data_IF_100890712151
#
_entry.id   IF_100890712151
#
_cell.length_a   1.000
_cell.length_b   1.000
_cell.length_c   1.000
_cell.angle_alpha   90.00
_cell.angle_beta   90.00
_cell.angle_gamma   90.00
#
_symmetry.space_group_name_H-M   'P 1'
#
loop_
_entity.id
_entity.type
_entity.pdbx_description
1 polymer ?
#
# COMPACT_ATOMS: atom_id res chain seq x y z
N UNK A 1 4.30 28.83 8.28
CA UNK A 1 4.15 28.03 6.91
C UNK A 1 5.13 28.41 6.07
N UNK A 2 5.78 29.19 6.19
CA UNK A 2 7.33 29.52 5.29
C UNK A 2 8.04 28.49 5.32
N UNK A 3 8.79 28.52 6.27
CA UNK A 3 9.80 27.69 6.83
C UNK A 3 9.59 26.24 6.49
N UNK A 4 8.04 25.88 6.80
CA UNK A 4 7.51 23.99 6.49
C UNK A 4 8.43 23.96 4.81
N UNK A 5 7.34 25.06 3.68
CA UNK A 5 7.38 25.29 2.12
C UNK A 5 9.42 24.70 1.97
N UNK A 6 9.87 25.78 2.75
CA UNK A 6 11.47 25.91 2.21
C UNK A 6 11.90 24.45 2.35
N UNK A 7 11.65 23.94 3.88
CA UNK A 7 12.06 22.50 4.57
C UNK A 7 11.36 21.47 4.16
N UNK A 8 10.27 21.40 3.48
CA UNK A 8 9.98 19.83 3.43
C UNK A 8 10.15 18.96 2.44
N UNK A 9 10.72 20.07 1.48
CA UNK A 9 11.77 19.16 0.48
C UNK A 9 13.01 18.53 1.05
N UNK A 10 13.25 18.96 2.13
CA UNK A 10 14.99 18.27 2.38
C UNK A 10 14.39 17.17 3.52
N UNK A 11 13.31 17.75 4.31
CA UNK A 11 12.95 16.40 4.81
C UNK A 11 12.27 14.85 4.14
N UNK A 12 12.10 15.18 2.91
CA UNK A 12 11.63 14.31 2.07
C UNK A 12 12.65 13.38 1.54
N UNK A 13 13.60 14.51 1.12
CA UNK A 13 15.41 13.68 0.70
C UNK A 13 15.61 12.83 1.96
N UNK A 14 15.44 13.72 3.43
CA UNK A 14 16.21 12.60 4.41
C UNK A 14 15.57 11.06 4.45
N UNK A 15 14.11 11.65 4.70
CA UNK A 15 13.46 10.33 4.58
C UNK A 15 13.56 9.16 3.52
N UNK A 16 13.93 9.77 2.37
CA UNK A 16 14.02 8.44 1.18
C UNK A 16 15.40 7.62 1.81
N UNK A 17 16.38 8.79 2.21
CA UNK A 17 17.91 8.22 2.62
C UNK A 17 17.90 7.38 3.42
N UNK A 18 16.58 7.48 4.52
CA UNK A 18 16.81 6.56 5.78
C UNK A 18 15.51 5.26 5.30
N UNK A 19 15.03 5.16 4.27
CA UNK A 19 14.08 4.62 3.97
C UNK A 19 14.83 3.39 2.97
N UNK A 20 16.07 3.93 2.22
CA UNK A 20 17.05 3.21 1.09
C UNK A 20 16.07 3.28 0.02
N UNK A 21 15.54 4.72 -0.36
CA UNK A 21 14.85 4.98 -1.33
C UNK A 21 15.68 6.19 -2.15
N UNK A 22 16.44 6.65 -1.69
CA UNK A 22 17.42 7.77 -2.52
C UNK A 22 18.78 6.72 -3.49
N UNK A 23 18.55 6.60 -5.01
CA UNK A 23 17.59 7.32 -5.74
C UNK A 23 16.21 6.18 -5.70
N UNK A 24 15.34 7.07 -6.06
CA UNK A 24 14.28 6.49 -6.20
C UNK A 24 14.44 4.70 -6.97
N UNK A 25 13.68 4.13 -6.66
CA UNK A 25 13.71 2.50 -8.05
C UNK A 25 13.02 2.80 -9.16
N UNK A 26 13.63 2.46 -10.39
CA UNK A 26 12.96 2.66 -11.23
C UNK A 26 11.44 1.98 -11.73
N UNK A 27 10.55 2.97 -12.43
CA UNK A 27 9.31 2.44 -12.67
C UNK A 27 8.94 1.86 -13.84
N UNK A 28 9.18 0.34 -13.69
CA UNK A 28 9.12 -0.27 -14.55
C UNK A 28 7.54 -1.01 -14.77
N UNK A 29 6.97 -1.74 -15.61
CA UNK A 29 5.99 -1.79 -16.07
C UNK A 29 5.11 -2.69 -14.60
N UNK A 30 3.77 -2.48 -14.25
CA UNK A 30 3.34 -3.18 -13.34
C UNK A 30 2.86 -4.50 -13.34
N UNK A 31 2.66 -5.22 -14.55
CA UNK A 31 2.20 -6.28 -14.70
C UNK A 31 1.36 -6.67 -14.14
N UNK A 32 0.18 -5.71 -14.26
CA UNK A 32 -1.32 -6.09 -12.97
C UNK A 32 -1.82 -6.81 -13.79
N UNK A 33 -1.74 -8.26 -12.95
CA UNK A 33 -2.76 -9.24 -13.62
C UNK A 33 -4.19 -10.01 -12.47
N UNK A 34 -5.02 -9.63 -12.62
CA UNK A 34 -6.42 -10.03 -12.38
C UNK A 34 -6.50 -11.84 -12.27
N UNK A 35 -6.42 -12.31 -11.24
CA UNK A 35 -6.40 -13.84 -10.78
C UNK A 35 -7.92 -14.28 -10.49
N UNK A 36 -8.92 -13.24 -10.11
CA UNK A 36 -10.14 -13.88 -9.98
C UNK A 36 -11.01 -12.26 -9.55
N UNK A 37 -12.35 -12.82 -9.89
CA UNK A 37 -13.42 -11.59 -9.28
C UNK A 37 -14.75 -12.44 -8.03
N UNK A 38 -14.75 -11.52 -7.54
CA UNK A 38 -15.61 -12.30 -6.54
C UNK A 38 -17.30 -11.11 -6.71
N UNK A 39 -18.14 -11.49 -7.16
CA UNK A 39 -19.01 -10.27 -7.03
C UNK A 39 -19.82 -10.39 -5.60
N UNK A 40 -21.09 -9.33 -5.75
CA UNK A 40 -21.68 -8.79 -4.81
C UNK A 40 -22.78 -7.62 -5.33
N UNK A 41 -23.58 -7.87 -4.39
CA UNK A 41 -24.57 -6.73 -5.08
C UNK A 41 -24.09 -5.02 -5.20
N UNK A 42 -23.63 -4.79 -4.40
CA UNK A 42 -23.27 -3.37 -4.37
C UNK A 42 -21.98 -3.20 -5.19
N UNK A 43 -20.85 -4.28 -4.92
CA UNK A 43 -19.53 -4.15 -5.44
C UNK A 43 -18.90 -5.36 -6.30
N UNK A 44 -17.97 -5.29 -6.92
CA UNK A 44 -16.99 -6.79 -6.85
C UNK A 44 -15.61 -6.20 -6.53
N UNK A 45 -15.22 -7.78 -5.89
CA UNK A 45 -13.79 -8.10 -5.68
C UNK A 45 -12.94 -8.61 -6.52
N UNK A 46 -12.21 -7.49 -7.33
CA UNK A 46 -10.97 -8.30 -8.36
C UNK A 46 -9.17 -8.29 -7.36
N UNK A 47 -9.06 -9.82 -7.22
CA UNK A 47 -8.18 -10.35 -7.01
C UNK A 47 -6.92 -9.98 -7.89
N UNK A 48 -5.72 -9.61 -7.32
CA UNK A 48 -4.84 -8.82 -8.40
C UNK A 48 -3.13 -9.43 -8.01
N UNK A 49 -2.59 -9.14 -8.67
CA UNK A 49 -1.09 -8.70 -8.06
C UNK A 49 -0.43 -7.49 -9.18
N UNK A 50 0.28 -6.85 -8.70
CA UNK A 50 0.75 -6.28 -9.45
C UNK A 50 2.83 -6.18 -9.24
N UNK A 51 3.74 -6.03 -10.10
CA UNK A 51 5.04 -6.23 -10.10
C UNK A 51 5.40 -4.54 -9.69
N UNK A 52 6.01 -4.16 -8.44
CA UNK A 52 6.22 -3.07 -7.93
C UNK A 52 7.65 -2.43 -8.47
N UNK A 53 8.61 -3.81 -8.31
CA UNK A 53 10.12 -3.89 -8.95
C UNK A 53 10.11 -5.29 -9.73
N UNK A 54 11.30 -5.09 -9.96
CA UNK A 54 11.48 -6.42 -11.17
C UNK A 54 11.73 -7.56 -9.84
N UNK A 55 10.92 -8.63 -9.95
CA UNK A 55 10.74 -10.11 -9.40
C UNK A 55 10.23 -9.14 -8.05
N UNK A 56 9.45 -8.32 -7.82
CA UNK A 56 8.93 -8.15 -6.34
C UNK A 56 7.52 -7.98 -6.48
N UNK A 57 6.76 -9.08 -6.32
CA UNK A 57 4.94 -9.10 -6.41
C UNK A 57 4.67 -8.19 -5.59
N UNK A 58 3.29 -7.27 -5.52
CA UNK A 58 2.19 -7.35 -4.11
C UNK A 58 0.90 -7.54 -4.72
N UNK A 59 0.64 -9.02 -4.02
CA UNK A 59 -1.26 -8.75 -3.96
C UNK A 59 -2.41 -8.59 -3.06
N UNK A 60 -3.16 -8.36 -4.04
CA UNK A 60 -3.99 -7.20 -3.63
C UNK A 60 -5.41 -7.29 -4.09
N UNK A 61 -6.71 -7.24 -3.34
CA UNK A 61 -8.11 -7.00 -3.36
C UNK A 61 -8.49 -5.38 -3.76
N UNK A 62 -9.04 -5.07 -5.20
CA UNK A 62 -9.30 -3.72 -5.40
C UNK A 62 -10.84 -4.33 -5.47
N UNK A 63 -11.83 -3.43 -4.79
CA UNK A 63 -12.78 -3.08 -4.50
C UNK A 63 -13.50 -1.91 -5.12
N UNK A 64 -14.58 -2.65 -6.56
CA UNK A 64 -15.10 -1.82 -7.07
C UNK A 64 -16.51 -1.23 -7.09
N UNK A 65 -16.81 -0.48 -6.97
CA UNK A 65 -18.44 0.14 -7.13
C UNK A 65 -19.55 -0.44 -8.18
N UNK A 66 -20.54 -1.28 -7.84
CA UNK A 66 -20.68 -1.54 -9.60
C UNK A 66 -21.92 -0.36 -10.14
N UNK A 67 -22.41 1.07 -9.22
CA UNK A 67 -22.85 1.83 -9.87
C UNK A 67 -22.10 3.12 -9.90
N UNK A 68 -21.15 3.53 -10.79
CA UNK A 68 -19.90 4.62 -11.11
C UNK A 68 -20.91 5.28 -12.21
N UNK A 69 -21.10 6.47 -11.68
CA UNK A 69 -21.70 7.54 -13.11
C UNK A 69 -20.52 8.26 -13.01
N UNK A 70 -19.27 8.10 -12.76
CA UNK A 70 -18.24 8.89 -13.04
C UNK A 70 -17.00 8.72 -12.50
N UNK A 71 -15.94 8.70 -12.87
CA UNK A 71 -14.85 8.23 -11.87
C UNK A 71 -14.90 8.55 -10.59
N UNK A 72 -14.35 7.74 -9.82
CA UNK A 72 -14.94 7.81 -8.52
C UNK A 72 -13.40 8.06 -7.55
N UNK A 73 -13.61 8.67 -6.40
CA UNK A 73 -12.41 8.65 -5.46
C UNK A 73 -11.86 7.55 -5.11
N UNK A 74 -10.62 6.87 -4.97
CA UNK A 74 -9.91 6.29 -4.75
C UNK A 74 -9.01 5.83 -3.31
N UNK A 75 -9.19 4.94 -2.48
CA UNK A 75 -8.79 4.47 -1.04
C UNK A 75 -7.53 3.54 -1.82
N UNK A 76 -6.10 3.81 -0.92
CA UNK A 76 -5.02 2.72 -0.89
C UNK A 76 -5.41 2.55 0.40
N UNK A 77 -5.52 1.09 0.76
CA UNK A 77 -5.66 0.38 2.13
C UNK A 77 -4.67 -0.12 2.41
N UNK A 78 -3.62 0.54 3.41
CA UNK A 78 -2.28 -0.36 3.71
C UNK A 78 -2.65 -1.53 4.62
N UNK A 79 -2.43 -2.78 4.46
CA UNK A 79 -2.83 -3.80 5.53
C UNK A 79 -1.68 -3.80 7.16
N UNK A 80 -2.37 -3.35 8.12
CA UNK A 80 -1.17 -3.93 9.19
C UNK A 80 -0.93 -5.54 9.20
N UNK A 81 0.02 -6.10 10.71
CA UNK A 81 0.22 -7.37 10.88
C UNK A 81 -1.05 -8.13 11.48
N UNK A 82 -1.65 -8.90 10.20
CA UNK A 82 -2.31 -10.09 10.34
C UNK A 82 -2.06 -11.23 9.56
N UNK A 83 -2.09 -12.59 10.03
CA UNK A 83 -2.31 -13.43 8.83
C UNK A 83 -3.48 -14.26 8.96
N UNK A 84 -4.11 -14.66 7.49
CA UNK A 84 -5.30 -14.94 7.69
C UNK A 84 -4.84 -16.65 6.65
N UNK A 85 -4.84 -17.60 7.18
CA UNK A 85 -4.86 -19.50 6.74
C UNK A 85 -5.97 -19.95 6.99
N UNK A 86 -6.51 -20.92 6.39
CA UNK A 86 -7.42 -21.95 6.39
C UNK A 86 -6.88 -22.45 5.91
N UNK A 87 -7.43 -23.77 6.28
CA UNK A 87 -6.97 -25.21 5.77
C UNK A 87 -5.53 -25.31 5.07
N UNK A 88 -4.16 -24.71 5.75
CA UNK A 88 -3.06 -24.44 5.21
C UNK A 88 -2.65 -23.52 4.43
N UNK A 89 -3.87 -23.25 3.52
CA UNK A 89 -3.62 -21.85 2.75
C UNK A 89 -3.83 -20.35 2.93
N UNK A 90 -2.67 -19.58 2.72
CA UNK A 90 -2.40 -18.23 3.16
C UNK A 90 -3.24 -17.65 2.33
N UNK A 91 -4.16 -16.58 2.56
CA UNK A 91 -4.96 -15.74 1.86
C UNK A 91 -4.31 -14.35 2.06
N UNK A 92 -3.30 -13.90 2.91
CA UNK A 92 -3.12 -12.64 2.61
C UNK A 92 -3.65 -11.61 4.20
N UNK A 93 -2.92 -11.29 4.69
CA UNK A 93 -3.14 -10.17 5.43
C UNK A 93 -4.23 -9.27 4.98
N UNK A 94 -4.74 -8.59 3.50
CA UNK A 94 -5.79 -8.04 2.72
C UNK A 94 -6.73 -8.60 3.44
N UNK A 95 -6.79 -10.18 3.69
CA UNK A 95 -8.56 -11.00 3.53
C UNK A 95 -8.64 -10.32 5.31
N UNK A 96 -8.03 -9.88 5.75
CA UNK A 96 -8.43 -9.48 7.43
C UNK A 96 -8.97 -8.32 7.56
N UNK A 97 -8.54 -7.64 7.08
CA UNK A 97 -9.28 -6.09 6.83
C UNK A 97 -10.04 -6.24 5.54
N UNK A 98 -10.98 -7.24 4.39
CA UNK A 98 -11.68 -6.83 3.61
C UNK A 98 -13.22 -6.36 3.99
N UNK A 99 -13.32 -5.85 5.25
CA UNK A 99 -14.84 -5.19 5.66
C UNK A 99 -14.08 -4.11 5.54
N UNK A 100 -13.04 -3.14 5.57
CA UNK A 100 -12.92 -1.76 5.44
C UNK A 100 -13.16 -1.63 3.66
N UNK A 101 -12.69 -2.47 2.88
CA UNK A 101 -12.46 -2.14 1.49
C UNK A 101 -13.88 -2.58 0.54
N UNK A 102 -15.02 -3.40 1.74
CA UNK A 102 -16.09 -3.18 1.69
C UNK A 102 -16.76 -1.94 1.77
N UNK A 103 -17.11 -1.77 2.90
CA UNK A 103 -17.28 -0.32 3.25
C UNK A 103 -17.00 0.90 2.63
N UNK A 104 -15.55 0.76 2.08
CA UNK A 104 -15.75 1.80 0.98
C UNK A 104 -15.90 1.90 -0.56
N UNK A 105 -15.83 0.61 -1.26
CA UNK A 105 -16.80 0.22 -2.30
C UNK A 105 -18.27 0.48 -1.95
N UNK A 106 -19.27 0.69 -0.48
CA UNK A 106 -20.72 0.78 -0.47
C UNK A 106 -20.48 2.17 -0.68
N UNK A 107 -19.65 3.06 -0.29
CA UNK A 107 -19.71 4.45 0.21
C UNK A 107 -19.39 5.28 -1.09
N UNK A 108 -19.01 4.41 -2.31
CA UNK A 108 -18.93 4.81 -3.73
C UNK A 108 -17.21 5.25 -4.07
N UNK A 109 -16.21 4.61 -2.92
CA UNK A 109 -14.96 4.74 -3.55
C UNK A 109 -14.29 3.53 -4.26
N UNK A 110 -13.56 3.43 -5.02
CA UNK A 110 -12.64 2.56 -5.15
C UNK A 110 -11.44 2.00 -4.17
N UNK A 111 -11.51 0.89 -3.57
CA UNK A 111 -10.51 0.50 -2.63
C UNK A 111 -9.33 -0.43 -3.20
N UNK A 112 -8.17 -0.30 -3.36
CA UNK A 112 -7.19 -1.12 -2.96
C UNK A 112 -6.87 -1.61 -1.86
N UNK A 113 -7.23 -2.54 -1.58
CA UNK A 113 -6.20 -3.44 -0.08
C UNK A 113 -4.57 -4.45 -0.84
N UNK A 114 -3.90 -4.09 -0.01
CA UNK A 114 -2.65 -4.61 -0.16
C UNK A 114 -2.04 -5.68 0.66
N UNK A 115 -1.33 -6.35 0.80
CA UNK A 115 -0.71 -6.96 1.58
C UNK A 115 0.57 -6.57 1.74
N UNK A 116 1.03 -6.84 3.00
CA UNK A 116 1.83 -6.24 4.16
C UNK A 116 3.32 -7.09 3.25
N UNK A 117 4.49 -6.78 3.13
CA UNK A 117 5.84 -7.73 2.74
C UNK A 117 5.87 -8.71 3.52
N UNK A 118 6.25 -9.64 2.50
CA UNK A 118 6.55 -11.28 4.24
C UNK A 118 5.10 -11.72 4.47
N UNK A 119 3.74 -10.71 4.55
CA UNK A 119 2.95 -11.54 5.75
C UNK A 119 1.48 -11.40 4.86
N UNK A 120 1.75 -11.32 3.43
CA UNK A 120 0.60 -11.68 2.43
C UNK A 120 0.94 -12.98 2.06
N UNK A 121 0.08 -13.24 1.18
CA UNK A 121 0.28 -14.32 -0.14
C UNK A 121 1.45 -14.88 -0.55
N UNK A 122 2.49 -13.95 -0.13
CA UNK A 122 3.75 -13.85 -0.73
C UNK A 122 4.64 -13.82 0.97
N UNK A 123 5.05 -15.57 1.19
CA UNK A 123 5.41 -15.67 2.25
C UNK A 123 6.92 -15.07 2.69
N UNK A 124 7.06 -14.62 3.94
CA UNK A 124 8.74 -14.89 3.76
C UNK A 124 8.99 -14.41 5.55
N UNK A 125 10.28 -13.87 5.93
CA UNK A 125 10.27 -13.72 7.31
C UNK A 125 10.27 -11.99 7.88
N UNK A 126 9.33 -11.79 7.56
CA UNK A 126 8.86 -10.37 8.54
C UNK A 126 9.50 -9.66 9.30
N UNK A 127 10.20 -8.79 9.25
CA UNK A 127 10.98 -7.61 10.72
C UNK A 127 12.37 -8.97 10.45
N UNK A 128 12.83 -9.40 9.77
CA UNK A 128 13.74 -10.72 10.03
C UNK A 128 15.36 -9.61 10.45
N UNK A 129 14.86 -8.14 10.09
CA UNK A 129 16.72 -7.64 10.27
C UNK A 129 16.67 -7.28 11.68
N UNK A 130 16.21 -7.05 12.41
CA UNK A 130 16.29 -7.19 14.18
C UNK A 130 15.93 -8.81 14.79
N UNK A 131 14.84 -9.71 14.33
CA UNK A 131 14.62 -10.37 15.14
C UNK A 131 15.31 -11.61 15.13
N UNK A 132 16.13 -11.52 13.53
CA UNK A 132 16.82 -12.96 13.18
C UNK A 132 18.07 -12.24 12.40
N UNK A 133 18.68 -11.07 12.88
CA UNK A 133 19.68 -10.47 12.34
C UNK A 133 20.29 -10.74 11.17
N UNK A 134 19.17 -10.50 10.23
CA UNK A 134 18.99 -10.60 8.64
C UNK A 134 19.71 -9.16 8.20
N UNK A 135 20.65 -8.99 8.08
CA UNK A 135 21.46 -7.26 7.72
C UNK A 135 21.47 -7.56 6.38
N UNK A 136 21.37 -8.56 5.34
CA UNK A 136 21.89 -8.09 3.90
C UNK A 136 20.66 -7.15 3.05
N UNK A 137 19.47 -7.05 4.27
CA UNK A 137 18.91 -5.62 3.52
C UNK A 137 19.81 -4.38 3.25
N UNK A 138 20.23 -4.46 4.39
CA UNK A 138 20.71 -3.02 4.86
C UNK A 138 21.70 -3.00 4.05
N UNK A 139 23.07 -4.03 4.12
CA UNK A 139 24.35 -4.20 3.36
C UNK A 139 23.84 -4.07 2.27
N UNK A 140 22.75 -4.06 1.39
CA UNK A 140 22.56 -3.75 0.17
C UNK A 140 21.62 -2.38 -0.42
N UNK A 141 21.58 -1.95 0.81
CA UNK A 141 21.28 -0.57 0.58
C UNK A 141 19.28 -0.40 0.59
N UNK A 142 19.00 -1.76 1.16
CA UNK A 142 17.70 -1.32 1.18
C UNK A 142 16.98 -1.63 2.73
N UNK A 143 15.68 -1.32 3.14
CA UNK A 143 15.25 -1.73 4.30
C UNK A 143 13.63 -1.75 3.94
N UNK A 144 12.98 -2.69 4.42
CA UNK A 144 11.83 -3.37 4.60
C UNK A 144 10.50 -2.34 4.45
N UNK A 145 10.88 -1.34 5.33
CA UNK A 145 10.27 -0.06 5.30
C UNK A 145 10.16 0.64 3.76
N UNK A 146 11.47 0.85 3.47
CA UNK A 146 11.30 1.61 1.67
C UNK A 146 10.85 0.94 1.01
N UNK A 147 10.58 -0.52 1.17
CA UNK A 147 10.37 -1.30 0.07
C UNK A 147 8.45 -1.54 0.03
N UNK A 148 8.36 -1.22 1.28
CA UNK A 148 6.64 -1.06 1.56
C UNK A 148 5.98 0.07 1.39
N UNK A 149 6.90 1.02 1.49
CA UNK A 149 7.09 2.17 0.77
C UNK A 149 6.52 2.17 -0.88
N UNK A 150 8.20 2.12 -0.95
CA UNK A 150 7.74 1.57 -2.78
C UNK A 150 6.20 0.65 -3.19
N UNK A 151 6.02 -0.60 -2.39
CA UNK A 151 4.83 -0.99 -2.80
C UNK A 151 3.92 -0.38 -2.83
N UNK A 152 3.82 0.70 -1.57
CA UNK A 152 2.46 1.63 -1.98
C UNK A 152 1.91 2.24 -2.82
N UNK A 153 3.39 3.05 -3.24
CA UNK A 153 3.56 4.04 -4.44
C UNK A 153 3.13 3.90 -5.74
N UNK A 154 3.74 2.35 -5.89
CA UNK A 154 3.13 1.95 -7.14
C UNK A 154 1.77 1.35 -6.86
N UNK A 155 0.84 0.97 -5.93
CA UNK A 155 -0.21 1.10 -5.50
C UNK A 155 -1.00 1.75 -6.35
N UNK A 156 -0.30 3.66 -5.83
CA UNK A 156 -1.09 4.81 -6.40
C UNK A 156 -0.72 5.03 -7.87
N UNK A 157 0.27 4.54 -8.70
CA UNK A 157 0.49 3.85 -9.75
C UNK A 157 -0.63 3.17 -10.81
N UNK A 158 -1.01 2.02 -9.91
CA UNK A 158 -1.91 1.25 -10.24
C UNK A 158 -3.25 1.84 -10.21
N UNK A 159 -3.83 2.59 -9.11
CA UNK A 159 -4.85 3.20 -9.11
C UNK A 159 -5.14 4.53 -10.04
N UNK A 160 -4.11 5.21 -10.31
CA UNK A 160 -4.11 5.94 -11.51
C UNK A 160 -4.44 5.42 -13.07
N UNK A 161 -3.79 4.36 -13.12
CA UNK A 161 -4.12 3.69 -14.56
C UNK A 161 -5.13 3.60 -14.79
N UNK A 162 -6.37 3.36 -13.75
CA UNK A 162 -7.68 3.03 -13.70
C UNK A 162 -8.66 4.06 -14.29
N UNK A 163 -9.53 3.87 -15.47
CA UNK A 163 -10.43 4.85 -15.94
C UNK A 163 -11.29 5.46 -14.99
N UNK A 164 -12.03 4.49 -14.10
CA UNK A 164 -13.52 4.46 -13.26
C UNK A 164 -12.46 5.23 -11.95
N UNK A 165 -11.12 5.34 -11.79
CA UNK A 165 -10.91 6.54 -10.69
C UNK A 165 -10.30 8.01 -10.98
N UNK A 166 -11.02 8.63 -10.20
CA UNK A 166 -10.44 10.12 -10.45
C UNK A 166 -8.96 10.24 -9.80
N UNK A 167 -8.22 10.61 -10.02
CA UNK A 167 -6.64 10.82 -9.93
C UNK A 167 -6.60 11.64 -8.70
N UNK A 168 -7.40 13.12 -8.67
CA UNK A 168 -7.14 14.11 -7.75
C UNK A 168 -7.52 13.76 -6.71
N UNK A 169 -8.22 12.71 -6.17
CA UNK A 169 -9.10 12.13 -5.45
C UNK A 169 -8.57 10.74 -4.99
N UNK A 170 -7.40 10.83 -4.65
CA UNK A 170 -6.77 9.74 -4.07
C UNK A 170 -6.30 9.78 -2.71
N UNK A 171 -7.01 8.88 -1.67
CA UNK A 171 -6.17 9.21 -0.17
C UNK A 171 -5.54 7.35 0.19
N UNK A 172 -5.16 7.60 1.70
CA UNK A 172 -4.09 6.93 2.10
C UNK A 172 -4.94 6.37 3.38
N UNK A 173 -5.11 5.11 3.83
CA UNK A 173 -5.02 4.92 5.23
C UNK A 173 -4.63 2.87 5.38
N UNK A 174 -4.26 2.79 6.64
CA UNK A 174 -4.18 1.84 7.08
C UNK A 174 -4.29 1.37 8.84
N UNK A 175 -3.81 0.28 9.52
CA UNK A 175 -4.23 0.25 10.75
C UNK A 175 -2.94 -0.29 11.12
N UNK A 176 -2.47 -0.20 12.41
CA UNK A 176 -1.19 -1.03 12.77
C UNK A 176 0.26 -0.27 11.83
N UNK A 177 1.03 -1.74 11.57
CA UNK A 177 1.67 -1.21 10.28
C UNK A 177 1.43 -0.63 9.67
N UNK A 178 0.92 -1.12 8.95
CA UNK A 178 -0.08 -0.50 8.02
C UNK A 178 -0.41 1.08 8.27
N UNK A 179 -0.64 1.75 9.59
CA UNK A 179 -0.71 2.52 9.86
C UNK A 179 0.89 3.35 9.80
N UNK A 180 1.93 3.10 9.83
CA UNK A 180 3.07 3.41 9.86
C UNK A 180 3.03 3.58 8.34
N UNK A 181 3.17 2.47 7.25
CA UNK A 181 3.64 2.37 5.95
C UNK A 181 3.14 3.61 5.30
N UNK A 182 1.84 4.32 5.86
CA UNK A 182 1.27 5.10 5.19
C UNK A 182 1.65 6.52 5.37
N UNK A 183 2.23 6.85 6.50
CA UNK A 183 3.22 8.31 7.03
C UNK A 183 4.00 8.02 5.68
N UNK A 184 4.88 7.67 5.53
CA UNK A 184 5.75 7.06 4.41
C UNK A 184 5.62 7.20 2.76
N UNK A 185 4.30 6.47 2.55
CA UNK A 185 3.35 6.77 1.39
C UNK A 185 3.03 8.09 1.05
N UNK A 186 2.27 8.87 2.29
CA UNK A 186 1.95 10.41 2.09
C UNK A 186 2.77 11.19 2.13
N UNK A 187 3.97 10.81 2.82
CA UNK A 187 4.97 12.06 3.31
C UNK A 187 5.45 12.22 1.34
N UNK A 188 5.87 10.89 1.02
CA UNK A 188 6.63 10.50 -0.62
C UNK A 188 6.14 10.83 -1.52
N UNK A 189 4.73 10.47 -1.69
CA UNK A 189 3.83 10.74 -2.79
C UNK A 189 2.84 11.92 -2.73
N UNK A 190 2.93 12.55 -3.54
CA UNK A 190 2.13 14.24 -3.48
C UNK A 190 0.45 14.01 -4.36
N UNK A 191 0.58 12.58 -4.67
CA UNK A 191 -0.95 12.38 -5.68
C UNK A 191 -1.73 12.45 -4.47
N UNK A 192 -1.29 12.06 -3.24
CA UNK A 192 -2.23 11.45 -2.15
C UNK A 192 -2.80 12.97 -1.52
N UNK A 193 -4.25 13.05 -1.15
CA UNK A 193 -4.71 13.87 -0.87
C UNK A 193 -5.44 13.92 0.37
N UNK A 194 -5.41 12.63 0.94
CA UNK A 194 -6.02 12.65 2.28
C UNK A 194 -5.14 11.47 2.98
N UNK A 195 -4.55 11.62 3.71
CA UNK A 195 -4.17 10.54 4.55
C UNK A 195 -4.88 10.18 5.99
N UNK A 196 -5.55 8.98 6.41
CA UNK A 196 -5.81 8.87 8.01
C UNK A 196 -5.55 8.05 8.74
N UNK A 197 -4.30 8.18 9.39
CA UNK A 197 -3.39 7.46 10.56
C UNK A 197 -4.40 6.36 11.39
N UNK A 198 -4.09 5.05 11.41
CA UNK A 198 -4.81 4.42 12.63
C UNK A 198 -3.72 3.60 13.13
N UNK A 199 -3.47 3.97 14.77
CA UNK A 199 -2.63 3.38 15.45
C UNK A 199 -1.35 3.30 15.02
N UNK A 200 -0.79 3.88 14.24
CA UNK A 200 0.46 4.25 13.67
C UNK A 200 1.93 4.93 13.74
N UNK A 201 1.05 5.55 15.22
CA UNK A 201 2.11 6.28 15.64
C UNK A 201 2.20 6.19 16.84
N UNK A 202 2.99 6.09 17.59
CA UNK A 202 3.56 6.60 19.37
C UNK A 202 4.17 7.72 19.74
N UNK A 203 3.59 7.77 20.49
CA UNK A 203 4.60 9.50 21.04
C UNK A 203 6.19 8.86 21.72
N UNK A 204 6.85 9.38 21.25
CA UNK A 204 8.30 9.60 21.64
C UNK A 204 8.37 9.92 22.76
N UNK A 205 7.79 9.64 24.04
CA UNK A 205 8.78 9.51 25.46
C UNK A 205 10.04 9.79 25.67
#
# INVERSE_FOLDING_TARGET
LGDWNEKKNEYRRQLREMLGLDPLPERTRLQVKITGTVQHDEFEVRKLHYQSSPGLYVTGNLYVPKKLTAPAPAILYVCGHCRVQIDGVNYGNKTHYQHHGAWFARNGYVCLTIDTIQLGELEGIHHGTYRHRMWWWNSRGYTPAGAEAWNGIRAIDLLESLDFVDKNRIGVTGRSGGGAYRWWIATLDERIKAAAPVAGITDLQ
#
